data_IF_666673678811
#
_entry.id   IF_666673678811
#
_cell.length_a   1.000
_cell.length_b   1.000
_cell.length_c   1.000
_cell.angle_alpha   90.00
_cell.angle_beta   90.00
_cell.angle_gamma   90.00
#
_symmetry.space_group_name_H-M   'P 1'
#
loop_
_entity.id
_entity.type
_entity.pdbx_description
1 polymer ?
#
# COMPACT_ATOMS: atom_id res chain seq x y z
N UNK A 1 -2.83 -7.10 4.82
CA UNK A 1 -3.39 -5.46 5.29
C UNK A 1 -2.61 -5.31 6.25
N UNK A 2 -2.46 -3.88 6.67
CA UNK A 2 -2.75 -3.25 7.97
C UNK A 2 -3.01 -2.46 8.27
N UNK A 3 -4.04 -2.27 9.34
CA UNK A 3 -5.26 -1.18 9.58
C UNK A 3 -4.18 0.19 9.85
N UNK A 4 -4.97 1.15 8.56
CA UNK A 4 -4.62 2.43 8.63
C UNK A 4 -3.87 2.83 7.25
N UNK A 5 -3.34 1.63 6.70
CA UNK A 5 -2.51 1.29 5.45
C UNK A 5 -3.21 1.66 4.86
N UNK A 6 -2.95 2.72 3.39
CA UNK A 6 -3.83 2.74 2.16
C UNK A 6 -2.86 1.59 1.29
N UNK A 7 -3.83 0.79 0.10
CA UNK A 7 -3.49 0.21 -0.62
C UNK A 7 -4.34 0.16 -1.77
N UNK A 8 -3.75 -0.03 -2.90
CA UNK A 8 -4.46 0.36 -4.31
C UNK A 8 -5.21 -0.66 -4.58
N UNK A 9 -6.47 -0.53 -5.12
CA UNK A 9 -7.44 -1.45 -5.66
C UNK A 9 -7.61 -1.04 -7.32
N UNK A 10 -6.88 -2.07 -7.87
CA UNK A 10 -7.45 -2.19 -9.56
C UNK A 10 -8.07 -2.72 -10.32
N UNK A 11 -9.45 -2.59 -10.23
CA UNK A 11 -10.34 -3.23 -11.05
C UNK A 11 -9.97 -3.18 -12.13
N UNK A 12 -9.86 -4.35 -12.67
CA UNK A 12 -9.93 -4.81 -14.41
C UNK A 12 -10.51 -5.42 -15.24
N UNK A 13 -11.35 -4.44 -16.16
CA UNK A 13 -12.35 -4.76 -17.11
C UNK A 13 -12.00 -4.93 -18.60
N UNK A 14 -12.61 -6.29 -19.12
CA UNK A 14 -12.29 -7.17 -20.19
C UNK A 14 -13.73 -6.80 -20.86
N UNK A 15 -14.35 -6.15 -21.95
CA UNK A 15 -15.30 -6.31 -22.64
C UNK A 15 -15.04 -7.33 -23.78
N UNK A 16 -16.04 -8.29 -23.56
CA UNK A 16 -16.14 -9.73 -24.28
C UNK A 16 -17.18 -9.58 -25.07
N UNK A 17 -17.60 -8.22 -25.42
CA UNK A 17 -19.27 -7.76 -26.55
C UNK A 17 -18.73 -7.75 -27.71
N UNK A 18 -19.15 -8.10 -28.71
CA UNK A 18 -18.62 -7.92 -30.20
C UNK A 18 -19.39 -6.86 -30.44
N UNK A 19 -19.98 -5.91 -29.91
CA UNK A 19 -20.95 -4.41 -29.91
C UNK A 19 -19.82 -3.36 -28.81
N UNK A 20 -19.37 -2.38 -29.53
CA UNK A 20 -18.97 -0.98 -28.91
C UNK A 20 -19.84 -0.81 -27.59
N UNK A 21 -19.50 -0.90 -26.13
CA UNK A 21 -19.65 -0.28 -24.81
C UNK A 21 -19.63 0.78 -24.10
N UNK A 22 -20.24 1.65 -23.92
CA UNK A 22 -20.01 2.64 -23.35
C UNK A 22 -20.14 2.90 -21.93
N UNK A 23 -18.94 3.14 -21.34
CA UNK A 23 -18.78 3.13 -19.83
C UNK A 23 -19.62 4.39 -19.32
N UNK A 24 -20.72 4.55 -18.51
CA UNK A 24 -21.74 5.62 -17.62
C UNK A 24 -20.76 5.91 -16.77
N UNK A 25 -20.56 5.28 -15.96
CA UNK A 25 -20.07 5.24 -14.39
C UNK A 25 -19.64 4.00 -13.92
N UNK A 26 -18.19 4.28 -13.09
CA UNK A 26 -18.00 3.11 -11.90
C UNK A 26 -18.34 3.73 -10.73
N UNK A 27 -18.90 2.54 -9.52
CA UNK A 27 -19.01 3.29 -8.12
C UNK A 27 -18.38 1.92 -7.58
N UNK A 28 -17.83 1.86 -6.42
CA UNK A 28 -17.66 1.12 -5.10
C UNK A 28 -18.21 1.11 -3.72
N UNK A 29 -18.75 -0.02 -3.37
CA UNK A 29 -19.64 0.20 -2.06
C UNK A 29 -18.69 -0.97 -1.88
N UNK A 30 -18.15 -0.15 -0.37
CA UNK A 30 -17.16 -0.71 0.32
C UNK A 30 -17.56 -1.51 1.81
N UNK A 31 -17.56 -2.33 2.25
CA UNK A 31 -17.63 -2.75 3.74
C UNK A 31 -17.37 -1.82 4.55
N UNK A 32 -17.48 -2.01 6.24
CA UNK A 32 -18.02 -0.95 6.86
C UNK A 32 -16.77 -0.82 8.07
N UNK A 33 -15.53 -2.02 7.44
CA UNK A 33 -14.63 -1.80 7.37
C UNK A 33 -13.21 -1.04 7.17
N UNK A 34 -14.06 -1.18 5.64
CA UNK A 34 -13.04 -0.01 5.18
C UNK A 34 -13.27 1.41 4.28
N UNK A 35 -12.38 2.18 4.24
CA UNK A 35 -12.55 3.60 4.15
C UNK A 35 -12.07 3.69 2.45
N UNK A 36 -12.80 4.37 1.59
CA UNK A 36 -11.95 5.05 0.29
C UNK A 36 -11.64 6.66 0.41
N UNK A 37 -10.40 6.73 -0.15
CA UNK A 37 -9.88 8.17 0.10
C UNK A 37 -10.52 8.53 -1.11
N UNK A 38 -10.16 10.11 -1.25
CA UNK A 38 -10.73 11.09 -1.93
C UNK A 38 -9.94 10.58 -3.35
N UNK A 39 -10.71 10.62 -4.20
CA UNK A 39 -10.33 10.53 -5.57
C UNK A 39 -11.09 11.40 -6.70
N UNK A 40 -10.82 11.72 -8.03
CA UNK A 40 -11.29 12.45 -9.05
C UNK A 40 -12.35 10.98 -9.17
N UNK A 41 -13.34 12.28 -9.98
CA UNK A 41 -14.31 11.33 -10.74
C UNK A 41 -13.76 10.34 -11.51
N UNK A 42 -14.81 9.05 -11.73
CA UNK A 42 -14.26 7.74 -11.80
C UNK A 42 -13.56 7.57 -13.82
N UNK A 43 -12.73 7.07 -13.40
CA UNK A 43 -11.35 7.40 -14.78
C UNK A 43 -12.15 6.87 -16.07
N UNK A 44 -12.69 5.72 -16.02
CA UNK A 44 -13.78 5.16 -16.97
C UNK A 44 -14.91 5.87 -17.56
N UNK A 45 -14.97 6.98 -16.82
CA UNK A 45 -16.86 7.71 -17.12
C UNK A 45 -16.62 8.02 -18.49
N UNK A 46 -17.46 7.49 -19.39
CA UNK A 46 -17.66 7.84 -21.21
C UNK A 46 -16.71 7.17 -21.62
N UNK A 47 -15.78 6.17 -21.29
CA UNK A 47 -15.18 5.66 -22.04
C UNK A 47 -15.81 4.32 -22.86
N UNK A 48 -15.71 4.12 -24.28
CA UNK A 48 -16.16 3.20 -24.72
C UNK A 48 -14.90 1.99 -25.06
N UNK A 49 -15.54 0.88 -25.04
CA UNK A 49 -14.54 -0.25 -25.05
C UNK A 49 -15.14 -1.49 -26.00
N UNK A 50 -14.75 -1.86 -27.14
CA UNK A 50 -14.85 -2.59 -28.40
C UNK A 50 -14.44 -3.95 -27.83
N UNK A 51 -14.22 -4.44 -28.76
CA UNK A 51 -14.23 -6.26 -28.64
C UNK A 51 -12.72 -6.50 -28.47
N UNK A 52 -12.46 -7.10 -26.94
CA UNK A 52 -11.02 -7.78 -26.55
C UNK A 52 -10.48 -6.34 -25.95
N UNK A 53 -10.60 -5.01 -26.08
CA UNK A 53 -10.71 -3.65 -25.01
C UNK A 53 -10.26 -3.80 -23.76
N UNK A 54 -9.28 -3.57 -23.02
CA UNK A 54 -9.42 -3.53 -21.23
C UNK A 54 -9.05 -2.53 -21.07
N UNK A 55 -10.25 -1.94 -19.97
CA UNK A 55 -10.07 -0.85 -18.98
C UNK A 55 -9.69 -1.07 -17.99
N UNK A 56 -8.96 -0.23 -17.08
CA UNK A 56 -8.34 -0.63 -15.13
C UNK A 56 -8.60 1.04 -14.70
N UNK A 57 -9.72 0.64 -13.56
CA UNK A 57 -9.63 1.67 -12.60
C UNK A 57 -8.66 2.03 -11.60
N UNK A 58 -8.52 2.57 -10.78
CA UNK A 58 -7.71 2.92 -9.71
C UNK A 58 -8.24 3.48 -8.63
N UNK A 59 -7.72 3.14 -7.62
CA UNK A 59 -8.81 3.52 -6.15
C UNK A 59 -7.89 3.37 -4.48
N UNK A 60 -7.91 4.25 -4.18
CA UNK A 60 -6.73 3.83 -2.82
C UNK A 60 -8.16 3.75 -1.63
N UNK A 61 -7.76 2.63 -1.20
CA UNK A 61 -8.77 2.21 -0.11
C UNK A 61 -7.53 1.94 1.22
N UNK A 62 -8.46 2.28 2.50
CA UNK A 62 -7.59 2.04 3.91
C UNK A 62 -8.53 1.29 4.69
N UNK A 63 -8.11 0.06 5.06
CA UNK A 63 -8.97 -0.76 6.05
C UNK A 63 -8.98 -0.04 7.17
N UNK A 64 -10.08 0.27 8.11
CA UNK A 64 -10.48 0.95 9.27
C UNK A 64 -10.45 0.09 11.01
N UNK A 65 -10.73 -0.93 10.06
CA UNK A 65 -10.34 -2.70 11.68
C UNK A 65 -9.70 -3.81 11.00
N UNK A 66 -9.19 -4.26 12.13
CA UNK A 66 -8.66 -5.46 11.83
C UNK A 66 -9.67 -6.68 12.05
N UNK A 67 -9.19 -7.77 11.18
CA UNK A 67 -10.02 -8.81 11.53
C UNK A 67 -9.96 -10.08 11.63
N UNK A 68 -10.22 -10.95 12.40
CA UNK A 68 -9.46 -12.82 12.79
C UNK A 68 -9.68 -13.48 11.48
N UNK A 69 -11.19 -13.07 10.86
CA UNK A 69 -11.11 -13.38 9.44
C UNK A 69 -11.04 -12.57 8.28
N UNK A 70 -11.12 -13.38 6.84
CA UNK A 70 -11.09 -12.25 5.73
C UNK A 70 -12.06 -11.31 6.00
N UNK A 71 -11.78 -10.16 5.56
CA UNK A 71 -12.19 -8.69 5.60
C UNK A 71 -13.42 -8.72 4.22
N UNK A 72 -14.71 -8.40 4.49
CA UNK A 72 -15.10 -8.39 2.95
C UNK A 72 -14.66 -6.89 2.15
N UNK A 73 -14.06 -7.06 0.95
CA UNK A 73 -13.66 -5.84 0.23
C UNK A 73 -14.45 -4.49 -0.06
N UNK A 74 -15.32 -5.32 -0.48
CA UNK A 74 -17.14 -4.29 -1.30
C UNK A 74 -17.16 -5.38 -2.48
N UNK A 75 -18.37 -4.33 -2.70
CA UNK A 75 -18.68 -4.59 -4.53
C UNK A 75 -18.43 -3.36 -5.07
N UNK A 76 -18.03 -3.63 -6.25
CA UNK A 76 -17.85 -2.76 -7.42
C UNK A 76 -18.17 -3.01 -8.90
N UNK A 77 -19.15 -1.69 -8.87
CA UNK A 77 -20.81 -2.08 -9.69
C UNK A 77 -19.98 -0.66 -10.94
N UNK A 78 -20.32 -1.05 -12.09
CA UNK A 78 -19.98 -0.72 -13.77
C UNK A 78 -21.49 -0.70 -14.37
N UNK A 79 -22.14 0.93 -14.69
CA UNK A 79 -22.92 1.06 -15.37
C UNK A 79 -22.69 1.49 -16.83
N UNK A 80 -23.08 0.71 -17.55
CA UNK A 80 -22.35 0.86 -18.97
C UNK A 80 -23.91 0.93 -19.96
N UNK A 81 -23.87 0.69 -21.20
CA UNK A 81 -24.58 0.85 -22.01
C UNK A 81 -23.95 0.46 -23.54
N UNK A 82 -24.44 -0.13 -24.63
CA UNK A 82 -24.41 -0.18 -25.79
C UNK A 82 -24.21 1.43 -26.48
N UNK A 83 -23.14 1.76 -27.42
CA UNK A 83 -22.92 2.52 -27.77
C UNK A 83 -23.93 2.71 -29.35
N UNK A 84 -25.16 2.64 -28.99
CA UNK A 84 -26.08 3.22 -30.01
C UNK A 84 -27.35 3.87 -29.16
N UNK A 85 -28.27 4.29 -30.66
CA UNK A 85 -29.14 5.77 -30.03
C UNK A 85 -29.72 4.58 -29.19
N UNK A 86 -30.42 3.85 -29.05
CA UNK A 86 -31.41 3.33 -28.06
C UNK A 86 -30.67 1.72 -26.95
N UNK A 87 -29.60 2.17 -26.69
CA UNK A 87 -28.45 1.78 -25.19
C UNK A 87 -29.50 1.61 -24.34
N UNK A 88 -30.12 0.70 -23.57
CA UNK A 88 -30.45 0.39 -22.31
C UNK A 88 -29.44 0.58 -21.19
N UNK A 89 -29.44 1.39 -20.57
CA UNK A 89 -28.56 1.49 -19.07
C UNK A 89 -28.64 -0.15 -18.39
N UNK A 90 -27.59 -0.87 -18.30
CA UNK A 90 -27.37 -1.90 -17.89
C UNK A 90 -26.09 -2.05 -16.45
N UNK A 91 -26.40 -2.63 -15.90
CA UNK A 91 -25.30 -2.83 -14.24
C UNK A 91 -24.58 -3.44 -14.11
N UNK A 92 -23.71 -4.18 -14.12
CA UNK A 92 -22.59 -4.88 -13.61
C UNK A 92 -22.13 -5.03 -12.60
N UNK A 93 -21.91 -5.81 -11.36
CA UNK A 93 -21.77 -5.65 -10.32
C UNK A 93 -20.66 -7.70 -9.82
N UNK A 94 -19.45 -6.86 -9.63
CA UNK A 94 -18.76 -7.86 -8.84
C UNK A 94 -18.33 -7.97 -7.35
N UNK A 95 -18.17 -9.09 -6.61
CA UNK A 95 -17.86 -8.84 -5.18
C UNK A 95 -16.07 -9.22 -5.28
N UNK A 96 -15.72 -7.48 -4.94
CA UNK A 96 -14.31 -8.15 -4.44
C UNK A 96 -14.01 -8.69 -3.37
N UNK A 97 -12.60 -9.93 -3.97
CA UNK A 97 -12.17 -10.88 -3.14
C UNK A 97 -11.85 -9.73 -1.77
N UNK A 98 -12.22 -10.72 -0.89
CA UNK A 98 -11.57 -10.95 0.75
C UNK A 98 -10.49 -10.54 1.42
N UNK A 99 -9.82 -9.67 1.73
CA UNK A 99 -8.76 -9.30 2.43
C UNK A 99 -8.21 -9.91 3.84
N UNK A 100 -7.10 -10.06 3.94
CA UNK A 100 -6.55 -10.21 5.15
C UNK A 100 -6.06 -8.80 6.00
N UNK A 101 -6.86 -8.32 7.35
CA UNK A 101 -6.45 -6.99 7.81
C UNK A 101 -6.42 -7.73 9.17
N UNK A 102 -4.62 -6.65 9.43
CA UNK A 102 -4.26 -7.06 10.67
C UNK A 102 -4.00 -5.85 11.21
N UNK A 103 -4.09 -6.11 12.82
CA UNK A 103 -3.47 -4.49 13.19
C UNK A 103 -2.46 -4.93 14.10
N UNK A 104 -1.26 -3.85 13.82
CA UNK A 104 0.20 -3.74 13.85
C UNK A 104 0.33 -2.87 14.96
N UNK A 105 0.98 -3.02 16.15
CA UNK A 105 0.97 -2.11 17.42
C UNK A 105 2.02 -0.99 17.02
N UNK A 106 2.99 -1.39 16.03
CA UNK A 106 4.16 -0.35 15.19
C UNK A 106 4.24 -0.75 14.16
N UNK A 107 4.13 0.69 13.33
CA UNK A 107 4.57 0.62 11.98
C UNK A 107 5.54 1.06 11.55
N UNK A 108 6.44 0.76 10.79
CA UNK A 108 7.72 1.23 10.17
C UNK A 108 7.73 1.88 8.88
N UNK A 109 8.24 3.12 8.57
CA UNK A 109 8.66 3.73 7.30
C UNK A 109 9.92 3.76 6.95
N UNK A 110 10.74 3.57 6.04
CA UNK A 110 11.92 3.68 5.64
C UNK A 110 12.37 4.46 4.26
N UNK A 111 12.41 6.03 4.55
CA UNK A 111 13.00 7.07 3.62
C UNK A 111 14.50 6.41 3.43
N UNK A 112 14.46 5.99 1.82
CA UNK A 112 15.69 5.52 1.29
C UNK A 112 16.31 6.35 -0.08
N UNK A 113 17.38 6.56 0.02
CA UNK A 113 17.89 6.99 -1.23
C UNK A 113 17.96 6.05 -2.07
N UNK A 114 17.02 5.98 -3.50
CA UNK A 114 17.01 5.52 -4.79
C UNK A 114 18.21 5.17 -4.90
N UNK A 115 19.35 5.40 -4.69
CA UNK A 115 20.56 4.82 -5.24
C UNK A 115 21.90 5.12 -4.36
N UNK A 116 22.77 4.58 -3.77
CA UNK A 116 23.77 4.92 -3.51
C UNK A 116 25.03 4.72 -4.18
N UNK A 117 26.16 5.87 -3.90
CA UNK A 117 27.48 5.50 -4.73
C UNK A 117 28.34 5.24 -3.94
N UNK A 118 29.74 4.22 -4.60
CA UNK A 118 30.27 3.24 -4.01
C UNK A 118 31.17 4.29 -3.22
N UNK A 119 31.80 3.98 -2.01
CA UNK A 119 32.82 4.73 -1.50
C UNK A 119 31.96 5.95 -0.73
N UNK A 120 30.76 6.60 -0.86
CA UNK A 120 30.01 7.53 -0.55
C UNK A 120 28.72 7.43 0.62
N UNK A 121 28.68 7.94 1.85
CA UNK A 121 27.72 7.53 2.58
C UNK A 121 26.27 8.16 2.19
N UNK A 122 25.48 7.20 2.60
CA UNK A 122 24.12 7.63 2.01
C UNK A 122 23.38 7.33 3.98
N UNK A 123 21.99 8.21 4.23
CA UNK A 123 21.88 8.10 4.89
C UNK A 123 20.33 7.67 5.00
N UNK A 124 19.77 6.58 5.71
CA UNK A 124 18.69 5.93 5.80
C UNK A 124 18.38 6.13 6.87
N UNK A 125 16.72 6.50 6.78
CA UNK A 125 15.96 7.34 7.93
C UNK A 125 15.04 6.42 8.34
N UNK A 126 14.63 5.89 9.34
CA UNK A 126 13.52 4.80 9.96
C UNK A 126 12.92 6.04 10.34
N UNK A 127 11.52 5.54 10.33
CA UNK A 127 10.17 6.37 11.05
C UNK A 127 9.56 5.46 12.12
N UNK A 128 9.64 5.13 13.33
CA UNK A 128 8.58 4.28 13.79
C UNK A 128 7.24 4.99 14.57
N UNK A 129 6.52 4.17 14.28
CA UNK A 129 4.92 4.91 14.72
C UNK A 129 4.27 3.64 15.48
N UNK A 130 4.28 4.43 16.79
CA UNK A 130 3.34 3.10 17.61
C UNK A 130 1.68 3.54 17.37
N UNK A 131 1.63 2.88 17.05
CA UNK A 131 -0.08 3.12 16.79
C UNK A 131 -0.65 2.56 18.26
N UNK A 132 -0.65 2.11 19.21
CA UNK A 132 -1.15 1.69 20.42
C UNK A 132 -1.22 3.24 21.45
N UNK A 133 -2.19 3.07 22.45
CA UNK A 133 -1.93 3.83 23.22
C UNK A 133 -1.10 3.46 25.03
N UNK A 134 -0.21 2.79 24.58
CA UNK A 134 1.19 1.75 25.45
C UNK A 134 2.46 2.71 24.85
N UNK A 135 3.43 2.87 26.07
CA UNK A 135 4.65 2.98 25.75
C UNK A 135 5.42 2.09 25.27
N UNK A 136 5.80 1.80 24.30
CA UNK A 136 6.17 0.48 23.55
C UNK A 136 8.01 1.22 23.48
N UNK A 137 8.79 -0.29 23.97
CA UNK A 137 10.09 -0.13 24.13
C UNK A 137 10.35 -1.08 22.86
N UNK A 138 11.63 -0.48 21.95
CA UNK A 138 12.07 -1.54 20.88
C UNK A 138 13.70 -1.37 21.44
N UNK A 139 14.13 -2.40 20.93
CA UNK A 139 15.42 -2.50 20.66
C UNK A 139 15.96 -2.66 18.87
N UNK A 140 16.25 -1.70 18.56
CA UNK A 140 16.87 -1.89 16.88
C UNK A 140 18.34 -2.53 17.11
N UNK A 141 18.44 -3.54 15.81
CA UNK A 141 19.83 -3.82 15.47
C UNK A 141 19.91 -3.50 14.18
N UNK A 142 21.14 -3.15 13.66
CA UNK A 142 21.80 -3.46 12.37
C UNK A 142 22.68 -4.42 12.04
N UNK A 143 22.04 -5.38 11.69
CA UNK A 143 23.26 -6.78 11.18
C UNK A 143 24.10 -6.17 10.03
N UNK A 144 25.45 -7.04 10.27
CA UNK A 144 26.38 -6.57 9.31
C UNK A 144 26.39 -7.31 7.92
N UNK A 145 26.65 -6.82 6.96
CA UNK A 145 26.77 -7.19 5.65
C UNK A 145 27.92 -6.70 4.69
N UNK A 146 28.46 -7.72 4.23
CA UNK A 146 30.28 -7.37 3.66
C UNK A 146 29.81 -6.10 2.19
N UNK A 147 28.78 -5.85 1.62
CA UNK A 147 28.91 -5.25 0.76
C UNK A 147 28.06 -3.30 1.29
N UNK A 148 27.81 -3.46 3.03
CA UNK A 148 27.76 -2.31 3.21
C UNK A 148 29.02 -2.03 4.45
N UNK A 149 29.68 -0.88 4.70
CA UNK A 149 30.17 -0.51 6.03
C UNK A 149 28.96 0.40 6.60
N UNK A 150 28.49 0.26 8.04
CA UNK A 150 27.82 1.34 8.42
C UNK A 150 28.39 2.08 9.99
N UNK A 151 28.37 3.57 9.76
CA UNK A 151 29.06 4.52 11.01
C UNK A 151 27.93 4.54 11.90
N UNK A 152 28.13 4.62 13.40
CA UNK A 152 27.35 4.81 14.52
C UNK A 152 27.41 3.34 15.31
N UNK A 153 25.96 3.81 15.54
CA UNK A 153 25.39 2.64 16.77
C UNK A 153 24.75 1.30 16.18
N UNK A 154 25.65 0.34 16.19
CA UNK A 154 25.37 -0.85 15.80
C UNK A 154 23.61 -1.52 16.15
N UNK A 155 23.59 -1.03 17.62
CA UNK A 155 21.95 -1.48 18.29
C UNK A 155 21.46 -0.14 18.62
N UNK A 156 20.50 0.21 19.45
CA UNK A 156 19.63 1.11 20.07
C UNK A 156 18.58 1.49 20.52
N UNK A 157 18.29 1.61 21.48
CA UNK A 157 17.21 1.10 22.70
C UNK A 157 16.16 2.83 21.74
N UNK A 158 14.86 2.11 21.83
CA UNK A 158 14.12 3.47 21.27
C UNK A 158 12.93 3.20 21.45
N UNK A 159 12.69 4.41 22.75
CA UNK A 159 11.73 4.08 23.72
C UNK A 159 10.32 5.43 22.36
N UNK A 160 8.82 4.41 22.29
CA UNK A 160 7.67 5.15 21.50
C UNK A 160 6.96 5.26 22.11
N UNK A 161 6.87 6.66 22.46
CA UNK A 161 5.37 7.19 23.22
C UNK A 161 4.36 6.57 22.79
N UNK A 162 2.75 6.84 23.23
CA UNK A 162 1.92 6.33 22.83
C UNK A 162 1.23 7.19 21.47
N UNK A 163 0.58 6.92 20.54
CA UNK A 163 0.13 7.38 19.23
C UNK A 163 1.28 8.46 18.80
N UNK A 164 2.38 8.16 18.61
CA UNK A 164 3.78 9.21 18.48
C UNK A 164 4.62 8.15 17.42
N UNK A 165 5.47 9.23 16.50
CA UNK A 165 6.13 8.70 15.59
C UNK A 165 7.51 9.04 16.12
N UNK A 166 9.29 8.15 16.39
CA UNK A 166 9.83 8.15 16.27
C UNK A 166 10.86 8.26 14.99
N UNK A 167 11.75 9.24 14.94
CA UNK A 167 12.77 9.34 13.79
C UNK A 167 14.19 8.40 14.29
N UNK A 168 14.78 6.99 13.85
CA UNK A 168 16.09 7.01 13.73
C UNK A 168 16.76 7.03 13.19
N UNK A 169 18.09 7.36 12.58
CA UNK A 169 19.10 7.50 11.26
C UNK A 169 20.60 6.60 11.33
N UNK A 170 20.54 6.02 10.04
CA UNK A 170 21.64 5.56 9.98
C UNK A 170 22.90 5.98 8.94
N UNK A 171 23.74 5.68 8.86
CA UNK A 171 25.05 5.98 8.13
C UNK A 171 25.52 4.91 7.26
N UNK A 172 24.85 4.30 6.11
CA UNK A 172 25.52 3.37 5.40
C UNK A 172 26.43 3.84 3.97
N UNK A 173 27.62 3.34 4.13
CA UNK A 173 28.99 3.17 3.23
C UNK A 173 28.94 2.07 2.17
N UNK A 174 28.25 2.07 0.66
CA UNK A 174 28.09 0.95 -0.25
C UNK A 174 29.54 0.84 -0.48
N UNK A 175 29.56 -0.51 -0.62
CA UNK A 175 31.33 -0.69 -0.48
C UNK A 175 31.63 -1.68 -2.13
N UNK A 176 30.23 -2.03 -2.64
CA UNK A 176 30.55 -3.08 -3.85
C UNK A 176 29.18 -2.20 -4.78
N UNK A 177 29.21 -2.40 -5.84
CA UNK A 177 28.59 -1.95 -7.13
C UNK A 177 27.45 -2.83 -7.94
N UNK A 178 26.13 -2.41 -7.71
CA UNK A 178 25.40 -3.35 -8.32
C UNK A 178 23.65 -3.25 -7.49
N UNK A 179 23.56 -4.63 -7.83
CA UNK A 179 21.97 -4.76 -7.09
C UNK A 179 22.48 -5.81 -5.85
N UNK A 180 22.28 -4.61 -4.66
CA UNK A 180 23.24 -5.33 -3.50
C UNK A 180 21.89 -5.08 -2.57
N UNK A 181 21.54 -5.96 -1.76
CA UNK A 181 20.68 -6.21 -0.39
C UNK A 181 21.06 -4.93 0.24
N UNK A 182 20.12 -4.08 1.12
CA UNK A 182 20.92 -3.80 2.25
C UNK A 182 20.95 -4.40 3.60
N UNK A 183 21.98 -3.66 4.48
CA UNK A 183 21.72 -4.33 5.61
C UNK A 183 20.27 -4.83 6.78
N UNK A 184 20.01 -5.96 7.04
CA UNK A 184 18.68 -6.21 7.62
C UNK A 184 18.75 -5.04 9.12
N UNK A 185 17.26 -4.63 9.48
CA UNK A 185 17.18 -4.15 10.46
C UNK A 185 16.26 -5.34 11.08
N UNK A 186 16.33 -5.30 12.35
CA UNK A 186 15.50 -5.91 13.47
C UNK A 186 15.78 -5.66 14.48
N UNK A 187 14.07 -5.47 14.90
CA UNK A 187 13.45 -5.11 16.13
C UNK A 187 13.07 -6.08 16.78
N UNK A 188 13.54 -6.24 18.54
CA UNK A 188 12.92 -6.62 18.96
C UNK A 188 12.72 -6.02 20.54
N UNK A 189 11.80 -6.78 21.34
CA UNK A 189 11.35 -6.23 22.50
C UNK A 189 12.81 -6.18 23.61
N UNK A 190 13.68 -5.41 24.35
CA UNK A 190 14.38 -5.60 25.64
C UNK A 190 14.16 -6.53 26.40
N UNK A 191 15.24 -7.23 26.66
CA UNK A 191 14.97 -8.13 28.06
C UNK A 191 15.04 -7.51 29.40
#
# INVERSE_FOLDING_TARGET
VFVGESFILMPHIVSSSPWPLRILETSLELSNSMSLEPSPDSLLKDLTLTQEEAATDVLCVTPTASSTQPTSTGIYTIKWQRDDKNGVETSTSVTLAPIWVEDAPVGIEAAIPAHGLVRTPMCITYYLKNKSDCLITLRMTMEANDAFMFAGQKEVNVYLRPRNSRKVQWILRPLVAGFVALPKLNLSVPP
#
